data_IF_209422232041
#
_entry.id   IF_209422232041
#
_cell.length_a   1.000
_cell.length_b   1.000
_cell.length_c   1.000
_cell.angle_alpha   90.00
_cell.angle_beta   90.00
_cell.angle_gamma   90.00
#
_symmetry.space_group_name_H-M   'P 1'
#
loop_
_entity.id
_entity.type
_entity.pdbx_description
1 polymer ?
#
# COMPACT_ATOMS: atom_id res chain seq x y z
N UNK A 1 -9.70 35.89 24.47
CA UNK A 1 -10.62 34.89 24.77
C UNK A 1 -11.20 34.98 23.11
N UNK A 2 -10.02 33.36 22.05
CA UNK A 2 -10.61 33.62 21.03
C UNK A 2 -12.39 32.36 20.87
N UNK A 3 -13.67 33.55 20.62
CA UNK A 3 -14.46 33.12 21.05
C UNK A 3 -14.93 32.63 19.00
N UNK A 4 -14.82 31.10 18.70
CA UNK A 4 -14.94 30.73 17.91
C UNK A 4 -16.76 30.96 17.44
N UNK A 5 -17.31 31.28 16.89
CA UNK A 5 -18.74 31.59 16.87
C UNK A 5 -19.43 30.31 16.26
N UNK A 6 -20.42 30.12 16.19
CA UNK A 6 -20.77 28.76 16.83
C UNK A 6 -20.99 27.93 14.52
N UNK A 7 -20.89 28.77 14.23
CA UNK A 7 -20.91 28.40 12.71
C UNK A 7 -19.42 27.92 12.08
N UNK A 8 -18.25 28.68 12.68
CA UNK A 8 -17.24 27.69 12.27
C UNK A 8 -16.81 26.48 12.89
N UNK A 9 -16.82 26.11 13.95
CA UNK A 9 -17.07 24.69 14.93
C UNK A 9 -17.95 23.79 14.41
N UNK A 10 -18.89 24.52 13.91
CA UNK A 10 -20.05 23.03 12.81
C UNK A 10 -19.38 22.43 11.73
N UNK A 11 -18.67 23.44 11.05
CA UNK A 11 -18.04 22.94 9.60
C UNK A 11 -16.87 22.21 10.04
N UNK A 12 -15.61 22.17 11.02
CA UNK A 12 -14.02 21.61 11.56
C UNK A 12 -15.13 20.25 11.93
N UNK A 13 -16.53 20.47 12.71
CA UNK A 13 -17.03 18.74 13.27
C UNK A 13 -17.47 18.06 12.03
N UNK A 14 -17.90 18.73 11.16
CA UNK A 14 -18.32 17.52 9.95
C UNK A 14 -17.51 17.71 9.22
N UNK A 15 -16.28 17.97 8.95
CA UNK A 15 -15.27 17.42 8.37
C UNK A 15 -14.41 16.54 9.13
N UNK A 16 -14.55 16.22 10.42
CA UNK A 16 -13.79 15.59 11.35
C UNK A 16 -14.22 14.35 11.43
N UNK A 17 -16.00 14.53 11.28
CA UNK A 17 -16.83 13.47 11.23
C UNK A 17 -16.59 12.50 10.31
N UNK A 18 -16.78 13.02 8.87
CA UNK A 18 -16.47 12.83 7.56
C UNK A 18 -15.09 12.24 7.47
N UNK A 19 -14.27 12.26 7.93
CA UNK A 19 -12.79 11.84 7.91
C UNK A 19 -13.04 10.73 8.99
N UNK A 20 -13.28 10.35 9.75
CA UNK A 20 -13.74 9.56 10.74
C UNK A 20 -14.49 8.41 10.19
N UNK A 21 -15.40 8.73 9.45
CA UNK A 21 -16.30 7.49 8.67
C UNK A 21 -15.28 6.95 7.35
N UNK A 22 -15.00 7.71 6.57
CA UNK A 22 -14.64 7.42 5.65
C UNK A 22 -12.89 6.68 5.74
N UNK A 23 -12.51 6.66 6.78
CA UNK A 23 -11.28 6.54 7.20
C UNK A 23 -11.12 5.26 8.02
N UNK A 24 -12.30 4.92 8.13
CA UNK A 24 -12.68 3.31 9.12
C UNK A 24 -12.45 2.35 7.98
N UNK A 25 -13.21 2.72 6.72
CA UNK A 25 -13.76 2.05 5.90
C UNK A 25 -12.94 2.15 4.27
N UNK A 26 -11.92 2.55 4.32
CA UNK A 26 -10.88 2.28 3.35
C UNK A 26 -10.01 0.67 3.31
N UNK A 27 -11.09 -0.09 2.61
CA UNK A 27 -11.06 -1.41 2.38
C UNK A 27 -9.69 -2.05 2.15
N UNK A 28 -9.26 -2.02 2.62
CA UNK A 28 -7.60 -3.12 2.29
C UNK A 28 -7.85 -4.19 1.54
N UNK A 29 -8.90 -3.82 0.84
CA UNK A 29 -8.89 -5.54 -0.28
C UNK A 29 -7.90 -4.62 -1.50
N UNK A 30 -6.52 -4.42 -1.26
CA UNK A 30 -5.33 -4.50 -1.95
C UNK A 30 -5.36 -5.91 -2.00
N UNK A 31 -6.04 -6.88 -2.78
CA UNK A 31 -5.40 -7.85 -3.38
C UNK A 31 -4.28 -8.36 -2.53
N UNK A 32 -4.22 -8.87 -1.50
CA UNK A 32 -3.19 -10.08 -1.14
C UNK A 32 -2.94 -11.03 -2.43
N UNK A 33 -2.38 -10.34 -2.88
CA UNK A 33 -1.66 -10.90 -4.39
C UNK A 33 -0.86 -11.82 -4.59
N UNK A 34 -1.37 -13.08 -4.08
CA UNK A 34 -0.85 -13.95 -3.74
C UNK A 34 0.19 -14.31 -4.40
N UNK A 35 1.30 -13.94 -3.62
CA UNK A 35 3.09 -14.24 -4.10
C UNK A 35 2.89 -15.00 -4.40
N UNK A 36 2.43 -15.70 -5.92
CA UNK A 36 3.09 -16.97 -7.12
C UNK A 36 4.29 -17.04 -7.10
N UNK A 37 5.08 -18.18 -7.46
CA UNK A 37 6.50 -17.60 -7.89
C UNK A 37 6.49 -17.12 -9.17
N UNK A 38 5.29 -17.51 -10.12
CA UNK A 38 5.63 -16.84 -11.11
C UNK A 38 5.43 -15.57 -11.31
N UNK A 39 4.77 -14.55 -10.01
CA UNK A 39 5.05 -13.67 -10.17
C UNK A 39 6.21 -12.93 -10.13
N UNK A 40 6.79 -13.47 -9.01
CA UNK A 40 8.25 -13.08 -8.47
C UNK A 40 9.21 -13.77 -9.63
N UNK A 41 9.19 -14.73 -10.35
CA UNK A 41 9.78 -15.20 -11.12
C UNK A 41 9.94 -14.34 -12.55
N UNK A 42 8.87 -13.71 -12.90
CA UNK A 42 8.72 -12.47 -13.97
C UNK A 42 8.73 -11.30 -13.44
N UNK A 43 8.56 -11.00 -12.34
CA UNK A 43 9.67 -9.59 -11.99
C UNK A 43 11.05 -9.71 -11.53
N UNK A 44 11.45 -10.59 -11.01
CA UNK A 44 13.27 -10.70 -11.14
C UNK A 44 13.66 -10.95 -12.94
N UNK A 45 12.86 -11.09 -13.91
CA UNK A 45 13.34 -11.39 -15.26
C UNK A 45 13.22 -9.70 -15.41
N UNK A 46 12.25 -8.83 -15.46
CA UNK A 46 11.71 -7.59 -15.78
C UNK A 46 13.07 -7.11 -14.99
N UNK A 47 13.52 -7.05 -13.65
CA UNK A 47 14.39 -6.13 -13.42
C UNK A 47 16.04 -6.96 -13.74
N UNK A 48 16.04 -7.98 -14.47
CA UNK A 48 17.17 -8.34 -14.79
C UNK A 48 17.54 -7.50 -16.43
N UNK A 49 16.26 -7.63 -17.38
CA UNK A 49 16.34 -6.96 -17.92
C UNK A 49 16.76 -5.66 -18.19
N UNK A 50 16.35 -4.52 -17.24
CA UNK A 50 16.78 -3.32 -16.78
C UNK A 50 17.38 -3.27 -16.20
N UNK A 51 18.62 -4.21 -15.88
CA UNK A 51 20.10 -4.02 -15.66
C UNK A 51 20.25 -3.81 -14.09
N UNK A 52 18.65 -4.07 -13.24
CA UNK A 52 18.76 -4.12 -11.83
C UNK A 52 19.32 -5.51 -11.29
N UNK A 53 20.08 -6.20 -11.45
CA UNK A 53 20.91 -7.08 -11.19
C UNK A 53 20.51 -7.43 -9.47
N UNK A 54 21.20 -6.84 -8.53
CA UNK A 54 20.90 -6.50 -7.23
C UNK A 54 19.73 -6.73 -6.84
N UNK A 55 18.49 -6.60 -7.68
CA UNK A 55 16.96 -6.55 -7.22
C UNK A 55 16.57 -8.00 -7.62
N UNK A 56 17.07 -8.48 -9.24
CA UNK A 56 16.43 -9.42 -9.39
C UNK A 56 17.32 -10.70 -8.68
N UNK A 57 18.62 -10.60 -8.32
CA UNK A 57 19.02 -11.64 -7.56
C UNK A 57 18.67 -11.62 -6.10
N UNK A 58 17.75 -10.02 -5.69
CA UNK A 58 17.27 -10.88 -4.18
C UNK A 58 15.97 -11.37 -4.22
N UNK A 59 15.22 -11.21 -5.71
CA UNK A 59 13.79 -11.80 -6.08
C UNK A 59 14.32 -13.20 -6.19
N UNK A 60 15.53 -13.78 -6.74
CA UNK A 60 15.34 -15.24 -7.16
C UNK A 60 15.72 -16.16 -5.93
N UNK A 61 16.80 -15.38 -5.10
CA UNK A 61 16.91 -16.46 -4.15
C UNK A 61 16.14 -15.73 -3.00
N UNK A 62 15.18 -14.91 -3.18
CA UNK A 62 13.18 -15.37 -1.99
C UNK A 62 12.58 -16.34 -2.49
N UNK A 63 12.58 -16.85 -3.84
CA UNK A 63 12.30 -17.85 -4.59
C UNK A 63 12.49 -19.27 -4.37
N UNK A 64 13.82 -19.23 -4.52
CA UNK A 64 14.42 -20.63 -4.15
C UNK A 64 13.77 -20.90 -2.61
N UNK A 65 14.41 -19.70 -1.76
CA UNK A 65 14.27 -20.20 -0.26
C UNK A 65 12.85 -20.28 0.13
N UNK A 66 11.85 -20.10 -0.77
CA UNK A 66 10.30 -20.03 -0.51
C UNK A 66 9.72 -20.82 -1.18
N UNK A 67 10.11 -21.36 -2.19
CA UNK A 67 9.64 -22.48 -3.69
C UNK A 67 11.02 -23.22 -3.54
N UNK A 68 11.01 -23.96 -2.88
CA UNK A 68 12.42 -25.08 -3.08
C UNK A 68 12.13 -25.80 -4.56
#
# INVERSE_FOLDING_TARGET
>A
MFSPGPVRGSVVALCVALVALGGCRTHRVSDEKKITPEVLYKRARHDLDANDFNAAIKIYEQLTARFP
#
